data_IF_257370310281
#
_entry.id   IF_257370310281
#
_cell.length_a   1.000
_cell.length_b   1.000
_cell.length_c   1.000
_cell.angle_alpha   90.00
_cell.angle_beta   90.00
_cell.angle_gamma   90.00
#
_symmetry.space_group_name_H-M   'P 1'
#
loop_
_entity.id
_entity.type
_entity.pdbx_description
1 polymer ?
#
# COMPACT_ATOMS: atom_id res chain seq x y z
N UNK A 1 15.04 -68.03 -1.24
CA UNK A 1 13.64 -66.90 -1.60
C UNK A 1 13.12 -65.94 -1.10
N UNK A 2 14.20 -64.29 -0.81
CA UNK A 2 14.10 -63.98 0.17
C UNK A 2 13.46 -62.46 -0.52
N UNK A 3 12.68 -61.76 -0.29
CA UNK A 3 12.14 -60.53 -0.46
C UNK A 3 12.84 -59.32 0.62
N UNK A 4 13.33 -58.46 -0.23
CA UNK A 4 13.85 -57.26 0.65
C UNK A 4 12.93 -56.23 0.44
N UNK A 5 12.33 -55.64 1.86
CA UNK A 5 11.58 -54.49 2.25
C UNK A 5 12.97 -53.30 2.11
N UNK A 6 12.91 -52.62 0.53
CA UNK A 6 13.13 -51.19 0.37
C UNK A 6 12.70 -50.43 1.40
N UNK A 7 14.45 -49.73 1.93
CA UNK A 7 13.81 -48.25 2.96
C UNK A 7 13.29 -47.16 2.24
N UNK A 8 12.74 -46.56 2.74
CA UNK A 8 12.18 -45.30 2.25
C UNK A 8 12.83 -44.02 3.19
N UNK A 9 13.59 -43.97 2.70
CA UNK A 9 14.02 -42.35 3.30
C UNK A 9 13.85 -40.73 3.35
N UNK A 10 13.19 -39.86 3.87
CA UNK A 10 13.01 -38.34 3.66
C UNK A 10 13.84 -37.85 2.74
N UNK A 11 13.21 -37.47 1.59
CA UNK A 11 13.85 -36.76 0.96
C UNK A 11 13.24 -35.24 1.13
N UNK A 12 14.21 -34.62 1.91
CA UNK A 12 14.67 -32.95 2.04
C UNK A 12 15.32 -32.35 0.74
N UNK A 13 14.31 -32.16 -0.05
CA UNK A 13 14.91 -30.92 -1.09
C UNK A 13 14.04 -30.20 -0.66
N UNK A 14 15.06 -28.89 -0.95
CA UNK A 14 14.56 -27.35 -0.71
C UNK A 14 14.24 -26.84 -2.44
N UNK A 15 12.51 -26.54 -2.14
CA UNK A 15 11.96 -26.44 -3.35
C UNK A 15 12.50 -25.06 -3.84
N UNK A 16 13.68 -25.54 -5.03
CA UNK A 16 14.20 -24.70 -5.94
C UNK A 16 12.63 -23.93 -6.81
N UNK A 17 13.15 -22.45 -6.23
CA UNK A 17 11.76 -21.90 -7.29
C UNK A 17 12.26 -21.10 -8.98
N UNK A 18 12.27 -22.72 -9.63
CA UNK A 18 12.90 -22.03 -11.27
C UNK A 18 11.86 -21.14 -11.35
N UNK A 19 12.67 -19.99 -12.92
CA UNK A 19 11.55 -19.42 -13.06
C UNK A 19 11.06 -19.87 -13.83
N UNK A 20 9.58 -19.74 -13.52
CA UNK A 20 8.31 -19.95 -14.66
C UNK A 20 8.36 -19.24 -15.65
N UNK A 21 9.13 -19.86 -16.62
CA UNK A 21 8.83 -19.12 -18.14
C UNK A 21 7.44 -18.38 -18.37
N UNK A 22 7.15 -17.24 -18.29
CA UNK A 22 6.02 -16.27 -18.09
C UNK A 22 6.26 -16.28 -19.31
N UNK A 23 5.62 -17.14 -21.23
CA UNK A 23 5.41 -16.30 -21.97
C UNK A 23 4.47 -14.73 -21.86
N UNK A 24 5.89 -13.89 -21.74
CA UNK A 24 4.95 -12.63 -21.90
C UNK A 24 4.70 -12.09 -23.36
N UNK A 25 3.54 -12.28 -23.94
CA UNK A 25 2.96 -11.69 -25.03
C UNK A 25 3.28 -10.09 -24.84
N UNK A 26 4.48 -9.64 -25.23
CA UNK A 26 4.39 -8.53 -25.37
C UNK A 26 3.87 -7.93 -26.02
N UNK A 27 2.79 -7.28 -26.11
CA UNK A 27 2.00 -6.02 -26.77
C UNK A 27 2.50 -4.76 -26.28
N UNK A 28 3.91 -4.70 -27.15
CA UNK A 28 4.28 -3.66 -27.43
C UNK A 28 2.90 -2.54 -27.46
N UNK A 29 3.08 -1.75 -26.54
CA UNK A 29 2.01 -0.80 -26.72
C UNK A 29 2.97 0.34 -27.11
N UNK A 30 2.88 0.60 -28.50
CA UNK A 30 3.54 1.43 -29.70
C UNK A 30 2.51 2.68 -29.19
N UNK A 31 3.32 3.65 -28.38
CA UNK A 31 2.43 5.11 -28.40
C UNK A 31 2.15 5.51 -30.15
N UNK A 32 1.15 5.52 -30.22
CA UNK A 32 1.15 6.67 -31.69
C UNK A 32 2.54 7.79 -31.74
N UNK A 33 2.97 8.28 -32.06
CA UNK A 33 3.88 9.44 -32.42
C UNK A 33 2.44 10.64 -32.70
N UNK A 34 2.07 11.80 -32.17
CA UNK A 34 0.87 12.02 -31.98
C UNK A 34 0.74 12.66 -33.74
N UNK A 35 0.12 12.17 -34.73
CA UNK A 35 -0.38 12.62 -35.79
C UNK A 35 -1.64 13.59 -35.76
N UNK A 36 -1.71 14.48 -35.44
CA UNK A 36 -2.63 15.47 -35.25
C UNK A 36 -3.62 15.49 -36.59
N UNK A 37 -4.47 14.37 -36.42
CA UNK A 37 -5.75 14.44 -37.01
C UNK A 37 -6.87 14.40 -35.78
N UNK A 38 -6.75 16.06 -34.96
CA UNK A 38 -7.86 16.05 -34.66
C UNK A 38 -9.00 15.66 -35.10
N UNK A 39 -9.99 14.88 -34.40
CA UNK A 39 -12.05 14.51 -34.83
C UNK A 39 -12.50 15.48 -34.72
N UNK A 40 -12.94 16.77 -35.24
CA UNK A 40 -13.89 17.74 -35.26
C UNK A 40 -14.95 18.00 -33.99
N UNK A 41 -15.07 16.96 -33.22
CA UNK A 41 -15.80 16.31 -32.01
C UNK A 41 -15.30 16.33 -30.61
N UNK A 42 -13.55 15.88 -30.99
CA UNK A 42 -12.99 16.20 -29.81
C UNK A 42 -12.72 18.15 -28.85
N UNK A 43 -12.65 18.77 -29.79
CA UNK A 43 -12.58 20.61 -29.94
C UNK A 43 -13.48 20.53 -28.78
N UNK A 44 -14.82 20.89 -28.46
CA UNK A 44 -15.72 21.47 -27.61
C UNK A 44 -15.06 20.33 -26.29
N UNK A 45 -15.05 19.06 -25.92
CA UNK A 45 -14.65 18.55 -24.84
C UNK A 45 -13.14 19.11 -24.58
N UNK A 46 -12.01 18.94 -24.74
CA UNK A 46 -11.00 19.77 -24.83
C UNK A 46 -11.13 20.91 -24.70
N UNK A 47 -11.95 21.77 -24.94
CA UNK A 47 -12.19 23.35 -24.77
C UNK A 47 -12.61 23.35 -23.31
N UNK A 48 -14.22 22.22 -23.10
CA UNK A 48 -14.29 22.17 -21.49
C UNK A 48 -13.21 22.07 -20.39
N UNK A 49 -12.90 20.81 -20.86
CA UNK A 49 -11.21 20.31 -19.69
C UNK A 49 -10.11 21.81 -19.70
N UNK A 50 -10.38 22.48 -20.41
CA UNK A 50 -9.33 23.52 -20.54
C UNK A 50 -9.71 24.56 -19.36
N UNK A 51 -10.51 24.74 -19.56
CA UNK A 51 -11.58 26.25 -18.94
C UNK A 51 -12.07 25.43 -17.61
N UNK A 52 -12.40 23.97 -17.50
CA UNK A 52 -11.93 23.62 -15.98
C UNK A 52 -11.04 23.99 -14.80
N UNK A 53 -9.47 23.60 -15.85
CA UNK A 53 -8.39 23.85 -15.09
C UNK A 53 -8.03 25.40 -14.90
N UNK A 54 -9.09 26.20 -15.60
CA UNK A 54 -8.65 27.51 -15.50
C UNK A 54 -9.15 28.62 -13.99
N UNK A 55 -8.29 28.26 -12.94
CA UNK A 55 -9.17 28.92 -11.57
C UNK A 55 -8.12 29.92 -10.60
N UNK A 56 -8.53 30.98 -10.43
CA UNK A 56 -7.46 31.67 -9.60
C UNK A 56 -6.79 30.83 -8.77
N UNK A 57 -5.14 31.60 -8.30
CA UNK A 57 -4.15 31.51 -7.66
C UNK A 57 -3.65 29.51 -8.00
N UNK A 58 -3.90 29.06 -9.12
CA UNK A 58 -3.44 28.18 -9.09
C UNK A 58 -2.70 28.28 -10.67
N UNK A 59 -0.94 27.74 -10.85
CA UNK A 59 -0.42 28.15 -12.09
C UNK A 59 -0.47 27.23 -12.84
N UNK A 60 -0.17 27.50 -14.06
CA UNK A 60 -0.42 26.41 -15.03
C UNK A 60 0.87 25.77 -15.38
N UNK A 61 1.69 26.66 -15.09
CA UNK A 61 3.29 25.91 -15.48
C UNK A 61 4.15 25.16 -14.08
N UNK A 62 2.87 25.30 -13.29
CA UNK A 62 2.94 23.70 -11.77
C UNK A 62 2.17 23.28 -11.69
N UNK A 63 1.43 22.86 -13.11
CA UNK A 63 -0.21 22.03 -12.95
C UNK A 63 0.16 21.16 -14.27
N UNK A 64 -0.69 19.68 -14.07
CA UNK A 64 -0.60 18.37 -15.11
C UNK A 64 -2.08 18.53 -14.91
N UNK A 65 -2.60 17.90 -16.36
CA UNK A 65 -3.77 17.19 -16.26
C UNK A 65 -3.85 16.48 -17.51
N UNK A 66 -4.06 14.98 -17.30
CA UNK A 66 -4.23 14.08 -18.60
C UNK A 66 -5.38 13.44 -18.33
N UNK A 67 -5.80 13.15 -19.62
CA UNK A 67 -7.39 12.28 -19.79
C UNK A 67 -7.73 11.33 -20.99
N UNK A 68 -7.90 10.31 -20.23
CA UNK A 68 -7.31 9.14 -21.88
C UNK A 68 -9.11 8.34 -21.59
N UNK A 69 -9.63 8.12 -23.25
CA UNK A 69 -10.72 7.68 -22.99
C UNK A 69 -10.31 5.50 -23.70
N UNK A 70 -10.73 5.05 -22.23
CA UNK A 70 -10.27 3.52 -22.37
C UNK A 70 -10.83 2.72 -23.69
N UNK A 71 -11.89 2.96 -23.76
CA UNK A 71 -12.84 2.55 -25.30
C UNK A 71 -12.52 2.70 -26.42
N UNK A 72 -11.81 3.80 -26.65
CA UNK A 72 -11.28 4.11 -28.19
C UNK A 72 -9.48 4.65 -28.14
N UNK A 73 -9.07 3.91 -26.92
CA UNK A 73 -7.50 4.00 -26.75
C UNK A 73 -6.82 5.57 -26.97
N UNK A 74 -7.71 6.93 -27.38
CA UNK A 74 -7.25 7.88 -27.37
C UNK A 74 -6.66 8.88 -26.29
N UNK A 75 -5.89 9.90 -25.86
CA UNK A 75 -6.11 11.24 -25.16
C UNK A 75 -6.82 12.04 -25.60
N UNK A 76 -7.88 12.10 -24.75
CA UNK A 76 -9.09 13.74 -24.99
C UNK A 76 -7.98 14.86 -24.37
N UNK A 77 -7.35 14.72 -23.59
CA UNK A 77 -6.78 16.06 -22.67
C UNK A 77 -5.60 15.86 -22.45
N UNK A 78 -4.61 16.63 -22.82
CA UNK A 78 -3.27 16.96 -22.58
C UNK A 78 -2.93 18.14 -22.28
N UNK A 79 -2.13 18.53 -20.68
CA UNK A 79 -1.60 19.21 -20.29
C UNK A 79 -0.63 19.15 -19.28
N UNK A 80 0.38 19.70 -19.90
CA UNK A 80 1.94 19.09 -19.17
C UNK A 80 2.29 17.83 -18.64
N UNK A 81 1.85 17.10 -19.88
CA UNK A 81 1.78 15.43 -18.72
C UNK A 81 3.01 14.70 -18.26
N UNK A 82 4.01 15.07 -19.14
CA UNK A 82 5.50 15.04 -18.30
C UNK A 82 6.03 15.60 -17.72
N UNK A 83 4.98 16.65 -17.27
CA UNK A 83 5.31 17.77 -15.88
C UNK A 83 6.06 16.51 -14.72
N UNK A 84 7.38 16.48 -13.87
CA UNK A 84 7.48 16.14 -12.98
C UNK A 84 7.38 17.19 -11.11
N UNK A 85 6.15 16.52 -10.67
CA UNK A 85 5.40 17.14 -10.24
C UNK A 85 5.25 15.83 -8.47
N UNK A 86 5.49 16.89 -7.65
CA UNK A 86 4.66 16.12 -6.31
C UNK A 86 3.37 15.54 -5.96
N UNK A 87 3.12 14.36 -5.89
CA UNK A 87 1.86 13.58 -6.28
C UNK A 87 0.95 14.04 -4.64
N UNK A 88 1.65 14.18 -4.03
CA UNK A 88 1.03 14.14 -2.45
C UNK A 88 0.55 12.63 -2.49
N UNK A 89 -0.88 12.23 -1.92
CA UNK A 89 -1.10 10.67 -1.71
C UNK A 89 -1.75 9.97 -3.43
N UNK A 90 -1.41 10.48 -4.48
CA UNK A 90 -1.69 10.07 -5.34
C UNK A 90 -0.59 8.73 -5.72
N UNK A 91 0.76 8.97 -5.04
CA UNK A 91 1.65 8.16 -4.69
C UNK A 91 1.29 7.12 -4.36
N UNK A 92 -0.07 6.87 -3.81
CA UNK A 92 -0.58 5.77 -3.10
C UNK A 92 -0.89 4.52 -4.57
N UNK A 93 -1.34 5.46 -5.46
CA UNK A 93 -1.57 4.49 -6.49
C UNK A 93 -0.24 3.82 -7.23
N UNK A 94 0.67 3.98 -7.42
CA UNK A 94 1.88 3.29 -7.92
C UNK A 94 2.26 2.36 -6.60
N UNK A 95 1.62 2.17 -5.49
CA UNK A 95 1.96 1.44 -4.10
C UNK A 95 0.94 0.20 -4.52
N UNK A 96 -0.30 0.58 -4.68
CA UNK A 96 -1.02 -0.08 -4.98
C UNK A 96 -1.09 -1.00 -6.10
N UNK A 97 -1.12 -0.55 -7.26
CA UNK A 97 -0.13 -1.05 -8.36
C UNK A 97 0.56 -2.30 -8.42
N UNK A 98 1.56 -2.12 -7.35
CA UNK A 98 2.99 -2.71 -7.66
C UNK A 98 2.76 -3.79 -6.70
N UNK A 99 1.79 -3.65 -5.63
CA UNK A 99 1.47 -4.36 -4.35
C UNK A 99 0.40 -5.59 -4.99
N UNK A 100 -0.77 -5.24 -5.51
CA UNK A 100 -1.74 -6.12 -6.11
C UNK A 100 -0.73 -6.86 -7.57
N UNK A 101 0.14 -6.35 -8.32
CA UNK A 101 0.73 -6.94 -9.32
C UNK A 101 1.74 -8.13 -8.68
N UNK A 102 2.58 -7.88 -7.62
CA UNK A 102 3.66 -8.80 -6.73
C UNK A 102 3.22 -9.48 -6.11
N UNK A 103 2.43 -9.04 -5.20
CA UNK A 103 1.73 -10.27 -4.20
C UNK A 103 0.67 -10.60 -4.22
N UNK A 104 -0.13 -10.12 -5.16
CA UNK A 104 -1.64 -10.50 -5.64
C UNK A 104 -2.90 -9.82 -4.78
N UNK A 105 -4.05 -10.17 -4.93
CA UNK A 105 -5.04 -9.27 -4.09
C UNK A 105 -5.55 -10.23 -2.65
N UNK A 106 -4.99 -11.48 -2.99
CA UNK A 106 -5.43 -12.49 -1.91
C UNK A 106 -4.74 -12.35 -1.22
N UNK A 107 -3.17 -12.01 -1.10
CA UNK A 107 -2.15 -11.85 0.19
C UNK A 107 -2.83 -11.96 1.14
N UNK A 108 -1.79 -12.51 1.95
CA UNK A 108 -2.61 -11.93 3.38
C UNK A 108 -0.85 -11.84 4.39
N UNK A 109 -0.68 -11.29 5.28
CA UNK A 109 0.40 -10.90 6.11
C UNK A 109 0.07 -11.85 7.50
N UNK A 110 1.04 -12.69 7.46
CA UNK A 110 1.51 -13.29 8.88
C UNK A 110 1.48 -12.67 9.98
N UNK A 111 1.31 -13.12 11.52
CA UNK A 111 1.74 -12.85 12.25
C UNK A 111 1.85 -13.86 13.01
N UNK A 112 3.12 -14.14 13.60
CA UNK A 112 3.54 -15.24 14.55
C UNK A 112 3.92 -15.79 15.87
N UNK A 113 3.23 -16.57 16.47
CA UNK A 113 4.16 -16.88 17.87
C UNK A 113 4.65 -18.00 17.56
N UNK A 114 5.68 -17.23 17.86
CA UNK A 114 7.18 -18.63 18.19
C UNK A 114 7.49 -18.49 19.66
N UNK A 115 7.97 -20.26 19.78
CA UNK A 115 8.92 -20.34 20.89
C UNK A 115 10.29 -20.65 20.96
N UNK A 116 10.96 -20.15 21.90
CA UNK A 116 12.35 -20.62 22.17
C UNK A 116 12.83 -21.50 23.21
N UNK A 117 12.89 -22.29 22.95
CA UNK A 117 13.17 -23.49 24.35
C UNK A 117 12.12 -24.67 24.21
N UNK A 118 11.59 -25.42 24.94
CA UNK A 118 10.88 -26.45 25.07
C UNK A 118 9.78 -26.82 26.25
N UNK A 119 8.44 -27.84 26.05
CA UNK A 119 7.44 -27.89 26.83
C UNK A 119 8.06 -28.55 27.55
N UNK A 120 8.03 -28.29 29.10
CA UNK A 120 8.49 -29.71 30.27
C UNK A 120 7.08 -29.23 31.10
N UNK A 121 5.98 -30.86 31.01
CA UNK A 121 4.88 -30.81 31.66
C UNK A 121 4.03 -29.65 31.40
N UNK A 122 3.20 -28.60 31.90
CA UNK A 122 2.50 -27.13 30.89
C UNK A 122 3.35 -26.29 30.95
N UNK A 123 4.73 -26.27 31.89
CA UNK A 123 5.34 -25.32 31.87
C UNK A 123 6.52 -24.88 30.67
N UNK A 124 6.37 -23.93 29.69
CA UNK A 124 7.32 -23.77 28.72
C UNK A 124 9.05 -22.95 28.92
N UNK A 125 10.04 -24.13 29.19
CA UNK A 125 10.93 -23.41 29.80
C UNK A 125 11.76 -22.61 28.65
N UNK A 126 11.55 -20.97 28.74
CA UNK A 126 12.10 -20.34 27.37
C UNK A 126 11.21 -19.21 27.44
N UNK A 127 11.64 -18.03 26.01
CA UNK A 127 10.38 -17.42 25.66
C UNK A 127 9.71 -17.48 24.37
N UNK A 128 8.48 -16.88 24.69
CA UNK A 128 7.91 -16.79 23.48
C UNK A 128 8.18 -15.33 22.56
N UNK A 129 7.76 -15.60 20.90
CA UNK A 129 8.66 -14.35 20.69
C UNK A 129 7.30 -14.15 19.56
N UNK A 130 6.60 -13.14 19.44
CA UNK A 130 5.56 -12.36 18.54
C UNK A 130 6.45 -11.36 17.15
N UNK A 131 5.92 -12.34 16.16
CA UNK A 131 7.11 -12.06 15.29
C UNK A 131 5.85 -11.86 14.19
N UNK A 132 6.50 -10.01 13.50
CA UNK A 132 5.65 -9.74 12.73
C UNK A 132 6.04 -9.20 11.62
N UNK A 133 5.16 -9.54 10.06
CA UNK A 133 5.63 -9.16 8.89
C UNK A 133 5.16 -8.14 8.39
N UNK A 134 4.66 -7.35 9.25
CA UNK A 134 4.24 -5.43 8.37
C UNK A 134 2.74 -5.47 8.07
N UNK A 135 1.88 -6.17 8.51
CA UNK A 135 0.84 -6.34 8.88
C UNK A 135 -0.33 -5.21 9.67
N UNK A 136 -0.67 -4.24 9.16
CA UNK A 136 -1.07 -2.89 9.26
C UNK A 136 -2.52 -2.90 9.77
N UNK A 137 -2.60 -4.05 9.88
CA UNK A 137 -4.44 -4.19 10.34
C UNK A 137 -4.48 -5.43 12.34
N UNK A 138 -3.25 -5.72 12.36
CA UNK A 138 -3.35 -6.17 13.70
C UNK A 138 -3.89 -5.91 14.98
N UNK A 139 -4.87 -6.38 15.53
CA UNK A 139 -5.20 -5.95 17.08
C UNK A 139 -5.05 -6.76 17.84
N UNK A 140 -5.36 -5.98 18.93
CA UNK A 140 -5.78 -6.80 20.37
C UNK A 140 -6.50 -7.79 20.21
N UNK A 141 -7.34 -8.23 19.09
CA UNK A 141 -8.08 -9.39 18.96
C UNK A 141 -7.30 -10.34 18.24
N UNK A 142 -6.58 -10.01 17.17
CA UNK A 142 -5.45 -10.89 16.58
C UNK A 142 -4.55 -11.90 17.95
N UNK A 143 -4.18 -10.36 18.62
CA UNK A 143 -3.28 -11.13 19.79
C UNK A 143 -4.00 -12.11 20.82
N UNK A 144 -5.42 -11.71 20.87
CA UNK A 144 -6.12 -12.65 21.76
C UNK A 144 -6.16 -14.40 20.67
N UNK A 145 -6.58 -14.09 19.64
CA UNK A 145 -6.19 -15.33 18.73
C UNK A 145 -5.26 -16.09 19.05
N UNK A 146 -3.96 -15.49 19.63
CA UNK A 146 -2.56 -16.07 19.03
C UNK A 146 -2.17 -16.81 20.67
N UNK A 147 -2.86 -16.22 21.38
CA UNK A 147 -2.36 -15.99 22.65
C UNK A 147 -3.70 -17.43 23.17
N UNK A 148 -5.07 -17.51 22.72
CA UNK A 148 -5.70 -18.96 22.34
C UNK A 148 -5.03 -20.56 21.88
N UNK A 149 -4.02 -20.27 20.75
CA UNK A 149 -3.12 -20.72 20.31
C UNK A 149 -2.34 -21.48 21.54
N UNK A 150 -1.30 -20.62 21.98
CA UNK A 150 -0.03 -20.79 22.79
C UNK A 150 -1.14 -21.86 23.43
N UNK A 151 -2.28 -21.50 23.97
CA UNK A 151 -3.26 -22.26 25.26
C UNK A 151 -3.56 -23.46 25.13
N UNK A 152 -3.51 -24.08 23.27
CA UNK A 152 -4.37 -24.82 22.86
C UNK A 152 -3.10 -25.76 22.98
N UNK A 153 -1.92 -25.61 22.83
CA UNK A 153 -0.56 -26.34 23.14
C UNK A 153 -0.13 -27.31 24.28
N UNK A 154 -0.97 -26.78 25.17
CA UNK A 154 -0.97 -27.18 26.54
C UNK A 154 -0.66 -26.16 27.55
N UNK A 155 0.74 -25.20 27.21
CA UNK A 155 1.26 -24.36 27.56
C UNK A 155 0.08 -23.29 28.92
N UNK A 156 0.85 -23.64 30.02
CA UNK A 156 0.03 -22.64 31.39
C UNK A 156 1.23 -22.04 31.81
N UNK A 157 2.05 -22.77 31.47
CA UNK A 157 3.58 -21.15 32.22
C UNK A 157 4.36 -21.18 31.02
N UNK A 158 4.99 -19.85 31.25
CA UNK A 158 6.13 -19.90 30.32
C UNK A 158 7.38 -18.74 31.31
N UNK A 159 8.68 -19.40 32.02
CA UNK A 159 9.78 -18.86 32.32
C UNK A 159 10.34 -18.02 31.76
N UNK A 160 10.47 -17.81 30.65
CA UNK A 160 11.24 -16.37 30.04
C UNK A 160 10.61 -15.24 29.63
N UNK A 161 11.06 -14.71 28.83
CA UNK A 161 9.41 -13.43 28.26
C UNK A 161 9.38 -13.75 27.27
N UNK A 162 8.11 -12.20 27.07
CA UNK A 162 7.90 -12.29 25.58
C UNK A 162 8.58 -11.29 24.87
N UNK A 163 9.06 -11.41 23.65
CA UNK A 163 10.08 -10.69 22.38
C UNK A 163 8.90 -10.18 22.07
N UNK A 164 8.88 -9.04 20.75
CA UNK A 164 8.19 -8.58 20.26
C UNK A 164 9.63 -8.34 18.90
N UNK A 165 9.46 -8.85 17.83
CA UNK A 165 10.31 -9.07 16.68
C UNK A 165 9.83 -8.31 15.76
N UNK A 166 10.31 -7.34 15.86
CA UNK A 166 10.31 -6.29 13.91
C UNK A 166 11.20 -6.55 12.88
N UNK A 167 11.76 -7.44 12.96
CA UNK A 167 13.36 -7.88 12.15
C UNK A 167 12.88 -7.53 10.70
N UNK A 168 11.91 -7.88 10.37
CA UNK A 168 11.14 -7.74 9.19
C UNK A 168 11.26 -6.97 8.27
N UNK A 169 11.48 -5.84 9.04
CA UNK A 169 11.61 -4.68 8.19
C UNK A 169 12.80 -3.76 9.40
N UNK A 170 13.26 -2.66 8.76
CA UNK A 170 14.20 -1.63 9.38
C UNK A 170 14.03 -1.07 10.47
N UNK A 171 14.54 -0.44 11.34
CA UNK A 171 14.37 0.08 12.65
C UNK A 171 13.32 1.45 12.05
N UNK A 172 13.61 2.00 11.01
CA UNK A 172 12.96 3.53 10.99
C UNK A 172 12.09 3.57 11.06
N UNK A 173 11.59 4.87 11.86
CA UNK A 173 9.77 5.17 12.42
C UNK A 173 9.55 6.09 11.01
N UNK A 174 10.06 6.50 10.21
CA UNK A 174 9.47 7.52 9.43
C UNK A 174 10.05 7.33 8.11
N UNK A 175 9.69 7.77 7.02
CA UNK A 175 10.09 7.42 5.28
C UNK A 175 11.20 8.81 5.06
N UNK A 176 12.05 8.25 3.70
CA UNK A 176 12.91 9.45 3.78
C UNK A 176 12.48 10.90 3.38
N UNK A 177 12.66 11.79 3.58
CA UNK A 177 12.16 13.06 3.52
C UNK A 177 10.35 13.54 3.74
N UNK A 178 10.44 12.59 4.87
CA UNK A 178 9.48 13.59 5.86
C UNK A 178 9.91 14.63 6.59
N UNK A 179 8.91 15.94 7.25
CA UNK A 179 9.23 16.77 7.85
C UNK A 179 8.53 15.85 9.41
N UNK A 180 9.51 16.38 10.57
CA UNK A 180 9.36 16.01 11.59
C UNK A 180 8.39 16.28 12.16
N UNK A 181 7.27 17.03 12.07
CA UNK A 181 5.78 17.05 12.18
C UNK A 181 4.96 16.15 11.40
N UNK A 182 5.49 15.06 10.67
CA UNK A 182 4.58 14.28 10.04
C UNK A 182 4.96 13.02 11.06
N UNK A 183 5.33 13.19 11.77
CA UNK A 183 5.92 11.66 12.81
C UNK A 183 4.89 11.75 13.64
N UNK A 184 3.73 10.66 14.06
CA UNK A 184 2.82 10.53 14.61
C UNK A 184 1.98 11.62 14.00
N UNK A 185 1.54 12.35 13.87
CA UNK A 185 0.47 13.56 13.33
C UNK A 185 0.29 12.62 12.30
N UNK A 186 0.77 12.65 11.32
CA UNK A 186 0.44 11.95 9.93
C UNK A 186 0.43 10.60 9.75
N UNK A 187 1.52 9.91 10.34
CA UNK A 187 1.75 8.49 10.38
C UNK A 187 2.00 8.19 11.83
N UNK A 188 1.73 6.81 12.24
CA UNK A 188 2.09 6.21 13.35
C UNK A 188 3.35 5.53 13.73
N UNK A 189 4.24 5.25 13.88
CA UNK A 189 5.88 5.07 13.77
C UNK A 189 5.60 3.69 13.05
N UNK A 190 6.47 3.71 12.22
CA UNK A 190 6.58 2.49 11.56
C UNK A 190 7.17 1.36 11.98
N UNK A 191 7.09 -0.22 11.79
CA UNK A 191 7.58 -1.13 12.35
C UNK A 191 7.25 -2.45 11.56
N UNK A 192 7.63 -3.23 11.69
CA UNK A 192 7.08 -4.65 10.98
C UNK A 192 6.02 -5.27 11.55
N UNK A 193 5.99 -5.23 13.02
CA UNK A 193 5.28 -5.69 14.49
C UNK A 193 4.42 -4.47 14.90
N UNK A 194 3.15 -4.22 14.65
CA UNK A 194 2.47 -3.20 15.06
C UNK A 194 1.04 -3.56 15.56
N UNK A 195 0.47 -2.99 16.61
CA UNK A 195 -0.83 -3.44 17.40
C UNK A 195 -1.39 -2.26 17.73
N UNK A 196 -2.80 -2.20 16.95
CA UNK A 196 -3.90 -1.50 16.76
C UNK A 196 -3.13 -0.11 16.42
N UNK A 197 -2.35 -0.16 15.20
CA UNK A 197 -1.49 0.97 14.26
C UNK A 197 -0.52 1.57 15.62
N UNK A 198 0.41 0.99 16.31
CA UNK A 198 1.22 1.17 17.81
C UNK A 198 0.74 2.12 18.61
N UNK A 199 -1.01 1.68 18.75
CA UNK A 199 -1.39 2.79 19.78
C UNK A 199 -1.43 1.93 21.26
N UNK A 200 -0.70 2.51 22.02
CA UNK A 200 -0.60 1.94 23.04
C UNK A 200 -0.82 2.53 25.00
N UNK A 201 -2.22 1.89 25.24
CA UNK A 201 -2.74 3.00 26.22
C UNK A 201 -3.40 4.22 25.65
N UNK A 202 -2.15 5.48 25.88
CA UNK A 202 -2.94 6.61 25.88
C UNK A 202 -2.30 7.31 24.15
N UNK A 203 -1.21 6.64 23.77
CA UNK A 203 -0.57 7.34 22.61
C UNK A 203 -0.08 6.38 21.88
N UNK A 204 0.89 6.40 21.05
CA UNK A 204 1.41 5.92 20.05
C UNK A 204 2.98 5.78 20.35
N UNK A 205 3.16 4.07 20.84
CA UNK A 205 4.23 3.75 21.31
C UNK A 205 5.67 4.07 20.39
N UNK A 206 6.48 4.64 20.59
CA UNK A 206 7.71 5.09 20.12
C UNK A 206 8.86 3.43 19.82
N UNK A 207 8.29 2.16 20.40
CA UNK A 207 9.32 1.20 20.38
C UNK A 207 7.67 -0.01 20.26
N UNK A 208 7.37 0.02 18.99
CA UNK A 208 5.86 -0.94 18.64
C UNK A 208 6.21 -2.27 18.67
N UNK A 209 7.20 -2.74 18.76
CA UNK A 209 7.35 -4.54 18.97
C UNK A 209 7.80 -4.65 20.53
N UNK A 210 8.18 -3.98 21.18
CA UNK A 210 8.01 -3.93 23.00
C UNK A 210 6.55 -3.95 23.50
N UNK A 211 6.16 -2.60 23.03
CA UNK A 211 4.64 -2.19 23.00
C UNK A 211 3.67 -3.56 22.72
N UNK A 212 4.23 -4.04 21.78
CA UNK A 212 3.33 -5.67 21.03
C UNK A 212 3.78 -6.73 22.23
N UNK A 213 4.22 -6.64 22.38
CA UNK A 213 5.36 -7.94 23.66
C UNK A 213 4.48 -7.97 24.98
N UNK A 214 4.40 -6.50 24.57
CA UNK A 214 3.74 -6.38 26.48
C UNK A 214 1.95 -6.52 26.55
N UNK A 215 1.01 -6.02 25.57
CA UNK A 215 0.10 -6.60 25.05
C UNK A 215 -0.30 -7.99 24.69
N UNK A 216 0.74 -8.76 24.16
CA UNK A 216 0.25 -9.97 23.64
C UNK A 216 0.84 -10.89 25.46
N UNK A 217 1.66 -10.88 25.81
CA UNK A 217 1.49 -11.02 27.60
C UNK A 217 0.52 -11.05 28.51
N UNK A 218 -0.03 -9.78 28.12
CA UNK A 218 -1.37 -9.60 28.63
C UNK A 218 -2.72 -10.20 28.21
N UNK A 219 -2.61 -10.24 26.58
CA UNK A 219 -3.69 -11.05 26.18
C UNK A 219 -3.30 -12.82 26.54
N UNK A 220 -2.16 -13.25 26.60
CA UNK A 220 -1.62 -14.57 27.28
C UNK A 220 -2.08 -15.12 28.86
N UNK A 221 -2.01 -13.80 29.65
CA UNK A 221 -2.58 -13.71 30.83
C UNK A 221 -4.39 -13.86 30.84
N UNK A 222 -4.99 -13.67 30.35
CA UNK A 222 -6.46 -12.99 29.65
C UNK A 222 -7.00 -15.09 29.53
N UNK A 223 -6.01 -15.88 28.57
CA UNK A 223 -5.87 -17.07 28.27
C UNK A 223 -5.73 -18.02 29.08
N UNK A 224 -4.95 -17.50 30.29
CA UNK A 224 -4.64 -18.45 31.93
C UNK A 224 -3.49 -19.24 31.45
N UNK A 225 -2.33 -18.24 30.76
CA UNK A 225 -0.83 -18.14 30.67
C UNK A 225 -0.01 -17.57 31.43
N UNK A 226 0.67 -17.69 32.11
CA UNK A 226 1.32 -16.88 33.45
C UNK A 226 2.96 -16.89 32.67
N UNK A 227 3.56 -15.64 32.18
CA UNK A 227 5.05 -15.22 31.56
C UNK A 227 5.46 -15.01 33.05
N UNK A 228 6.62 -15.22 33.11
CA UNK A 228 7.68 -14.77 34.77
C UNK A 228 8.00 -13.73 34.27
N UNK A 229 8.19 -13.55 33.08
CA UNK A 229 9.68 -12.91 32.56
C UNK A 229 8.55 -11.27 31.76
N UNK A 230 9.70 -10.30 31.75
CA UNK A 230 9.36 -9.41 30.95
C UNK A 230 9.18 -9.72 29.61
N UNK A 231 8.55 -8.53 28.98
CA UNK A 231 7.90 -8.27 27.85
C UNK A 231 9.37 -7.41 27.13
N UNK A 232 9.93 -7.99 26.02
CA UNK A 232 10.79 -6.92 25.61
C UNK A 232 10.89 -7.31 23.99
N UNK A 233 11.87 -5.70 23.26
CA UNK A 233 12.31 -6.23 22.01
C UNK A 233 13.08 -7.70 21.69
N UNK A 234 13.26 -8.14 20.94
CA UNK A 234 13.51 -9.05 20.59
C UNK A 234 13.73 -9.59 18.83
N UNK A 235 14.68 -10.44 19.00
CA UNK A 235 14.73 -11.49 17.35
C UNK A 235 14.45 -12.74 17.79
N UNK A 236 13.22 -13.46 16.50
CA UNK A 236 13.47 -14.85 16.91
C UNK A 236 14.86 -15.63 16.42
N UNK A 237 14.87 -16.75 17.49
CA UNK A 237 16.19 -17.77 16.56
C UNK A 237 15.69 -18.65 15.84
N UNK A 238 16.53 -18.93 14.43
CA UNK A 238 16.02 -19.32 13.48
C UNK A 238 15.37 -20.82 13.70
N UNK A 239 16.18 -21.48 14.88
CA UNK A 239 15.30 -22.76 15.26
C UNK A 239 13.79 -22.83 16.47
N UNK A 240 13.43 -21.67 16.13
CA UNK A 240 12.29 -21.04 17.35
C UNK A 240 10.97 -21.61 16.65
N UNK A 241 10.18 -22.84 17.56
CA UNK A 241 8.77 -23.49 16.75
C UNK A 241 7.77 -22.32 17.07
N UNK A 242 7.01 -22.76 15.55
CA UNK A 242 5.57 -22.43 15.84
C UNK A 242 4.91 -22.79 16.90
N UNK A 243 3.74 -22.00 17.42
CA UNK A 243 3.09 -22.13 18.43
C UNK A 243 1.31 -21.46 17.89
N UNK A 244 1.67 -20.47 16.72
CA UNK A 244 0.37 -20.05 16.33
C UNK A 244 0.64 -19.38 15.07
N UNK A 245 -0.35 -18.59 14.41
CA UNK A 245 -0.41 -17.73 13.58
C UNK A 245 -1.55 -16.98 13.53
N UNK A 246 -1.54 -15.61 12.85
CA UNK A 246 -3.07 -15.21 12.71
C UNK A 246 -2.55 -13.95 11.03
N UNK A 247 -3.53 -14.66 10.38
CA UNK A 247 -3.60 -13.57 8.95
C UNK A 247 -4.11 -12.35 8.77
N UNK A 248 -3.54 -11.42 8.60
CA UNK A 248 -4.31 -10.14 8.29
C UNK A 248 -5.63 -10.07 6.94
N UNK A 249 -6.12 -9.52 6.82
CA UNK A 249 -7.53 -9.57 6.08
C UNK A 249 -6.63 -9.55 3.74
N UNK A 250 -7.05 -10.21 3.23
CA UNK A 250 -6.69 -10.25 2.33
C UNK A 250 -5.57 -8.64 1.34
N UNK A 251 -4.64 -8.82 1.12
CA UNK A 251 -4.69 -7.23 0.25
C UNK A 251 -5.48 -6.23 -0.88
N UNK A 252 -6.20 -6.81 -1.19
CA UNK A 252 -7.46 -6.36 -1.58
C UNK A 252 -8.09 -5.25 -1.10
N UNK A 253 -8.57 -5.79 0.74
CA UNK A 253 -9.14 -5.31 1.23
C UNK A 253 -8.07 -4.02 2.14
N UNK A 254 -6.82 -4.41 2.14
CA UNK A 254 -5.55 -3.34 2.98
C UNK A 254 -5.64 -2.45 2.07
N UNK A 255 -5.65 -2.53 0.70
CA UNK A 255 -5.55 -1.18 -0.20
C UNK A 255 -6.83 -0.46 -0.13
N UNK A 256 -7.82 -1.28 -0.24
CA UNK A 256 -9.06 -0.43 -0.27
C UNK A 256 -9.38 0.40 1.01
N UNK A 257 -8.61 0.06 2.01
CA UNK A 257 -8.59 0.60 3.47
C UNK A 257 -7.90 2.15 3.06
N UNK A 258 -6.97 1.33 2.56
CA UNK A 258 -5.42 2.27 2.23
C UNK A 258 -5.66 3.88 1.48
N UNK A 259 -6.19 3.39 -0.09
CA UNK A 259 -6.38 4.52 -1.07
C UNK A 259 -7.78 5.32 -0.70
N UNK A 260 -9.14 4.63 -0.10
CA UNK A 260 -9.91 5.41 0.46
C UNK A 260 -9.65 5.97 1.34
N UNK A 261 -9.12 6.25 2.31
CA UNK A 261 -9.04 6.96 3.41
C UNK A 261 -7.80 8.20 3.15
N UNK A 262 -6.90 7.49 2.57
CA UNK A 262 -5.74 8.09 2.37
C UNK A 262 -4.68 7.63 3.21
N UNK A 263 -4.61 6.31 3.48
CA UNK A 263 -3.78 6.20 4.94
C UNK A 263 -2.39 5.96 4.67
N UNK A 264 -1.49 6.79 5.24
CA UNK A 264 -0.23 7.15 5.14
C UNK A 264 0.27 5.97 6.21
N UNK A 265 0.07 5.95 7.10
CA UNK A 265 0.46 4.28 7.61
C UNK A 265 1.05 2.84 7.09
N UNK A 266 -0.74 2.73 6.61
CA UNK A 266 -0.62 1.34 5.25
C UNK A 266 0.05 1.00 4.46
N UNK A 267 0.28 2.41 3.59
CA UNK A 267 0.97 2.85 2.32
C UNK A 267 2.59 2.27 2.49
N UNK A 268 2.70 3.16 3.77
CA UNK A 268 4.59 3.08 4.08
C UNK A 268 4.54 1.64 4.80
N UNK A 269 4.31 0.86 5.30
CA UNK A 269 4.16 -0.73 5.57
C UNK A 269 4.16 -1.33 4.26
N UNK A 270 3.33 -1.19 3.40
CA UNK A 270 3.00 -2.08 2.09
C UNK A 270 4.26 -2.14 1.34
N UNK A 271 4.38 -0.61 1.39
CA UNK A 271 6.12 -0.34 0.79
C UNK A 271 7.15 -0.98 0.98
N UNK A 272 7.36 -1.16 2.57
CA UNK A 272 8.60 -1.89 3.06
C UNK A 272 8.12 -3.57 2.80
N UNK A 273 6.97 -3.66 2.58
CA UNK A 273 6.45 -4.88 2.33
C UNK A 273 6.82 -5.81 0.93
N UNK A 274 6.77 -4.55 -0.12
CA UNK A 274 7.61 -4.55 -1.62
C UNK A 274 9.18 -5.10 -1.49
N UNK A 275 9.51 -4.28 -0.41
CA UNK A 275 11.20 -4.45 -0.41
C UNK A 275 11.57 -5.38 0.49
N UNK A 276 10.96 -6.59 1.02
CA UNK A 276 11.17 -7.72 1.19
C UNK A 276 10.81 -8.81 0.68
N UNK A 277 10.22 -8.62 -0.26
CA UNK A 277 9.79 -9.61 -0.85
C UNK A 277 10.82 -10.71 -1.10
N UNK A 278 11.85 -10.70 -1.81
CA UNK A 278 13.08 -11.52 -1.99
C UNK A 278 13.77 -12.02 -0.83
N UNK A 279 13.16 -11.54 0.65
CA UNK A 279 13.97 -12.76 1.76
C UNK A 279 15.25 -11.19 2.52
N UNK A 280 14.86 -10.55 2.03
CA UNK A 280 15.69 -9.42 2.55
C UNK A 280 15.06 -8.39 3.27
N UNK A 281 15.64 -7.42 4.08
CA UNK A 281 15.16 -6.53 5.94
C UNK A 281 14.17 -5.77 4.47
N UNK A 282 12.93 -5.25 4.43
CA UNK A 282 12.48 -4.07 3.97
C UNK A 282 12.53 -3.30 4.43
N UNK A 283 13.04 -2.31 3.55
CA UNK A 283 13.53 -0.76 3.61
C UNK A 283 12.67 -0.08 2.47
N UNK A 284 12.19 1.43 3.15
CA UNK A 284 11.46 1.85 1.99
C UNK A 284 11.84 2.41 1.09
N UNK A 285 13.50 2.27 1.08
CA UNK A 285 14.66 2.09 -0.72
C UNK A 285 14.28 0.97 -1.26
N UNK A 286 14.32 -0.04 -0.71
CA UNK A 286 13.94 -1.25 -1.39
C UNK A 286 12.58 -1.49 -2.26
N UNK A 287 11.48 -1.30 -1.24
CA UNK A 287 10.25 -1.26 -1.78
C UNK A 287 10.17 0.19 -2.95
N UNK A 288 10.76 1.55 -2.57
CA UNK A 288 10.58 2.55 -3.57
C UNK A 288 11.12 1.97 -5.10
N UNK A 289 12.21 1.07 -5.16
CA UNK A 289 12.89 0.11 -6.69
C UNK A 289 12.05 -0.69 -6.36
N UNK A 290 11.41 -1.62 -6.20
CA UNK A 290 10.92 -2.57 -6.45
C UNK A 290 9.45 -1.91 -6.94
N UNK A 291 8.45 -1.02 -6.58
CA UNK A 291 7.59 -0.29 -7.10
C UNK A 291 7.80 0.39 -8.52
N UNK A 292 9.11 1.14 -8.52
CA UNK A 292 9.86 1.47 -10.38
C UNK A 292 10.15 0.37 -11.22
N UNK A 293 10.14 -0.93 -10.20
CA UNK A 293 11.09 -1.96 -11.15
C UNK A 293 9.82 -2.46 -11.69
N UNK A 294 8.20 -2.56 -11.13
CA UNK A 294 7.28 -2.86 -11.60
C UNK A 294 6.34 -2.12 -12.63
N UNK A 295 6.30 -0.72 -12.38
CA UNK A 295 6.08 0.18 -13.07
C UNK A 295 6.57 -0.08 -14.34
N UNK A 296 8.43 -0.32 -14.57
CA UNK A 296 9.09 0.00 -16.09
C UNK A 296 8.36 -1.41 -16.67
N UNK A 297 8.33 -2.41 -16.40
CA UNK A 297 7.62 -3.59 -16.25
C UNK A 297 6.47 -3.49 -17.21
N UNK A 298 5.59 -3.06 -16.62
CA UNK A 298 4.33 -2.63 -17.15
C UNK A 298 4.40 -1.31 -18.44
N UNK A 299 5.04 -1.19 -18.54
CA UNK A 299 5.77 -0.32 -19.80
C UNK A 299 5.24 1.21 -19.56
N UNK A 300 5.07 1.67 -18.32
CA UNK A 300 4.73 2.87 -17.57
C UNK A 300 5.90 4.08 -17.96
N UNK A 301 5.94 4.88 -18.63
CA UNK A 301 6.95 6.16 -18.65
C UNK A 301 7.20 6.61 -17.25
N UNK A 302 8.71 6.67 -16.83
CA UNK A 302 9.58 6.81 -15.67
C UNK A 302 10.10 8.22 -16.16
N UNK A 303 10.07 8.85 -17.15
CA UNK A 303 10.89 10.30 -17.23
C UNK A 303 10.33 11.00 -16.16
N UNK A 304 11.09 11.76 -15.43
CA UNK A 304 10.42 12.21 -14.37
C UNK A 304 10.07 11.74 -13.15
N UNK A 305 9.99 10.38 -13.01
CA UNK A 305 9.47 10.05 -11.93
C UNK A 305 10.28 9.27 -11.08
N UNK A 306 10.07 9.69 -9.64
CA UNK A 306 11.01 9.37 -8.76
C UNK A 306 9.76 9.20 -7.01
N UNK A 307 10.67 8.02 -6.79
CA UNK A 307 10.15 7.54 -5.93
C UNK A 307 10.33 7.02 -4.68
N UNK A 308 10.14 7.95 -3.53
CA UNK A 308 10.86 8.06 -1.91
C UNK A 308 10.18 7.20 -1.05
N UNK A 309 8.91 7.33 -1.19
CA UNK A 309 7.67 6.94 -0.07
C UNK A 309 6.63 6.55 -0.56
N UNK A 310 6.00 5.30 0.27
CA UNK A 310 4.49 4.99 0.20
C UNK A 310 3.52 5.80 -0.04
N UNK A 311 3.78 6.92 0.81
CA UNK A 311 1.84 7.75 0.97
C UNK A 311 2.23 8.83 0.29
N UNK A 312 3.06 9.30 -0.20
CA UNK A 312 3.33 10.94 -0.94
C UNK A 312 3.52 12.06 0.26
N UNK A 313 3.74 11.61 1.37
CA UNK A 313 4.19 12.71 2.33
C UNK A 313 5.51 13.61 2.16
N UNK A 314 6.73 12.52 1.57
CA UNK A 314 7.54 12.90 1.22
C UNK A 314 7.51 14.51 -0.22
N UNK A 315 8.76 15.35 0.51
CA UNK A 315 8.76 15.86 0.06
C UNK A 315 9.66 15.84 -1.97
N UNK A 316 10.37 14.63 -1.84
CA UNK A 316 11.08 14.34 -2.37
C UNK A 316 10.75 13.48 -3.86
N UNK A 317 9.06 12.51 -3.46
CA UNK A 317 8.40 12.63 -4.43
C UNK A 317 7.80 13.10 -5.84
N UNK A 318 8.35 12.08 -6.59
CA UNK A 318 7.55 13.15 -8.12
C UNK A 318 6.79 12.00 -9.12
N UNK A 319 5.77 12.62 -9.39
CA UNK A 319 5.33 11.44 -10.48
C UNK A 319 4.23 12.72 -11.49
N UNK A 320 4.46 12.24 -12.39
CA UNK A 320 3.80 12.80 -13.93
C UNK A 320 1.99 12.62 -14.06
N UNK A 321 1.26 13.12 -14.69
CA UNK A 321 0.04 12.84 -14.89
C UNK A 321 0.15 11.71 -15.95
N UNK A 322 0.94 11.83 -16.61
CA UNK A 322 1.24 10.69 -17.77
C UNK A 322 1.74 8.85 -17.45
N UNK A 323 2.66 9.05 -16.21
CA UNK A 323 2.74 7.46 -15.49
C UNK A 323 1.59 7.61 -14.73
N UNK A 324 0.98 8.59 -14.20
CA UNK A 324 -0.43 8.40 -13.23
C UNK A 324 -1.47 7.41 -14.08
N UNK A 325 -1.75 8.46 -15.67
CA UNK A 325 -2.81 7.53 -16.26
C UNK A 325 -2.04 6.31 -16.73
N UNK A 326 -1.05 6.04 -16.97
CA UNK A 326 -0.43 5.23 -17.37
C UNK A 326 -0.66 3.97 -16.66
N UNK A 327 -0.45 3.53 -15.09
CA UNK A 327 -0.83 2.87 -13.60
C UNK A 327 -2.36 2.84 -13.85
N UNK A 328 -2.99 3.59 -14.23
CA UNK A 328 -4.54 3.34 -14.00
C UNK A 328 -4.58 2.72 -15.20
N UNK A 329 -4.37 2.62 -16.71
CA UNK A 329 -4.44 1.97 -17.74
C UNK A 329 -3.88 0.22 -17.43
N UNK A 330 -2.62 0.37 -17.05
CA UNK A 330 -2.42 -0.91 -16.95
C UNK A 330 -3.01 -1.56 -15.58
N UNK A 331 -3.31 -1.14 -14.61
CA UNK A 331 -4.30 -1.76 -13.68
C UNK A 331 -6.17 -1.92 -14.42
N UNK A 332 -6.16 -0.99 -15.06
CA UNK A 332 -7.19 -1.48 -16.15
C UNK A 332 -7.79 -2.61 -16.90
N UNK A 333 -6.63 -3.16 -17.89
CA UNK A 333 -6.36 -3.57 -18.54
C UNK A 333 -5.95 -4.99 -18.45
N UNK A 334 -5.88 -5.28 -16.69
CA UNK A 334 -5.35 -7.15 -16.23
C UNK A 334 -6.65 -7.39 -15.71
N UNK A 335 -7.27 -7.95 -15.89
CA UNK A 335 -8.52 -8.46 -15.38
C UNK A 335 -8.52 -9.11 -13.64
N UNK A 336 -7.40 -9.86 -14.08
CA UNK A 336 -7.11 -10.18 -12.01
C UNK A 336 -7.05 -9.18 -11.36
N UNK A 337 -6.37 -7.81 -11.57
CA UNK A 337 -6.03 -6.74 -10.45
C UNK A 337 -7.20 -5.62 -10.76
N UNK A 338 -7.66 -5.69 -11.69
CA UNK A 338 -8.92 -4.54 -12.14
C UNK A 338 -9.95 -4.26 -10.70
N UNK A 339 -10.52 -5.27 -10.51
CA UNK A 339 -11.76 -5.54 -9.67
C UNK A 339 -10.82 -5.10 -8.24
N UNK A 340 -10.10 -5.19 -8.01
CA UNK A 340 -9.30 -4.72 -6.72
C UNK A 340 -8.77 -3.56 -6.63
N UNK A 341 -8.37 -3.37 -7.31
CA UNK A 341 -7.62 -1.44 -7.47
C UNK A 341 -8.58 -0.68 -8.34
N UNK A 342 -10.00 -0.54 -8.57
CA UNK A 342 -11.04 0.31 -9.13
C UNK A 342 -11.85 0.03 -7.51
N UNK A 343 -11.87 -1.14 -6.76
CA UNK A 343 -12.68 -1.03 -5.35
C UNK A 343 -11.71 -0.48 -4.53
N UNK A 344 -10.47 -0.17 -4.59
CA UNK A 344 -9.85 0.70 -3.70
C UNK A 344 -9.97 2.36 -3.64
N UNK A 345 -10.19 2.46 -5.19
CA UNK A 345 -10.74 4.08 -5.22
C UNK A 345 -11.88 4.43 -4.17
N UNK A 346 -12.01 6.07 -3.73
CA UNK A 346 -13.35 6.30 -3.40
C UNK A 346 -13.64 6.87 -3.93
N UNK A 347 -15.10 7.14 -3.75
CA UNK A 347 -16.39 7.14 -4.94
C UNK A 347 -16.97 8.44 -4.76
N UNK A 348 -17.16 8.85 -5.49
CA UNK A 348 -17.69 10.99 -5.74
C UNK A 348 -18.74 11.13 -4.72
N UNK A 349 -19.13 11.65 -3.29
CA UNK A 349 -20.69 11.80 -3.18
C UNK A 349 -20.58 10.62 -1.93
N UNK A 350 -19.73 9.60 -1.70
CA UNK A 350 -20.20 8.08 -1.27
C UNK A 350 -19.21 8.05 -0.07
N UNK A 351 -18.25 7.87 -0.42
CA UNK A 351 -17.18 7.07 0.32
C UNK A 351 -15.48 7.97 0.60
N UNK A 352 -15.18 7.22 1.12
CA UNK A 352 -13.49 7.60 1.72
C UNK A 352 -13.46 9.45 1.67
N UNK A 353 -11.60 9.66 0.69
CA UNK A 353 -11.87 11.14 0.83
C UNK A 353 -12.71 12.25 0.10
N UNK A 354 -13.82 11.24 -1.13
CA UNK A 354 -14.55 12.21 -2.32
C UNK A 354 -16.50 11.94 -1.43
N UNK A 355 -16.55 11.32 -0.39
CA UNK A 355 -17.72 11.36 0.75
C UNK A 355 -18.43 12.91 0.54
N UNK A 356 -17.48 13.44 1.07
CA UNK A 356 -18.42 15.08 0.56
C UNK A 356 -17.32 16.12 -0.76
N UNK A 357 -17.26 15.54 -1.73
CA UNK A 357 -16.53 16.65 -3.06
C UNK A 357 -17.71 15.65 -4.12
N UNK A 358 -17.82 16.36 -5.63
CA UNK A 358 -18.28 15.64 -6.22
C UNK A 358 -20.19 15.24 -5.67
N UNK A 359 -20.41 15.53 -5.02
CA UNK A 359 -21.79 15.36 -4.45
C UNK A 359 -23.24 15.35 -5.43
N UNK A 360 -22.69 16.00 -6.22
CA UNK A 360 -23.71 16.47 -7.58
C UNK A 360 -23.98 15.61 -8.81
N UNK A 361 -24.81 15.62 -9.51
CA UNK A 361 -24.87 14.85 -10.86
C UNK A 361 -23.74 15.87 -11.75
N UNK A 362 -23.10 15.78 -12.85
CA UNK A 362 -23.50 14.16 -13.56
C UNK A 362 -22.26 13.41 -12.85
N UNK A 363 -21.81 13.88 -11.58
CA UNK A 363 -20.27 13.52 -11.04
C UNK A 363 -20.80 12.35 -9.85
N UNK A 364 -21.75 12.40 -9.23
CA UNK A 364 -21.83 11.77 -8.04
C UNK A 364 -21.87 9.85 -8.49
N UNK A 365 -21.00 9.63 -7.59
CA UNK A 365 -20.83 8.00 -8.10
C UNK A 365 -20.72 7.44 -9.23
N UNK A 366 -20.44 8.26 -10.13
CA UNK A 366 -19.73 7.64 -11.28
C UNK A 366 -18.28 8.22 -11.53
N UNK A 367 -17.35 9.01 -10.67
CA UNK A 367 -16.09 9.51 -10.30
C UNK A 367 -15.47 8.68 -9.57
N UNK A 368 -14.70 7.53 -9.45
CA UNK A 368 -13.76 6.72 -8.74
C UNK A 368 -12.36 6.99 -8.41
N UNK A 369 -11.74 7.99 -7.51
CA UNK A 369 -10.47 8.20 -8.07
C UNK A 369 -9.44 8.60 -6.23
N UNK A 370 -8.45 8.59 -6.58
CA UNK A 370 -7.53 9.13 -5.47
C UNK A 370 -6.85 10.81 -5.19
N UNK A 371 -7.68 11.09 -4.12
CA UNK A 371 -7.41 12.35 -3.55
C UNK A 371 -5.81 12.46 -3.37
N UNK A 372 -5.35 13.97 -3.37
CA UNK A 372 -3.66 13.95 -2.71
C UNK A 372 -3.76 15.24 -1.98
N UNK A 373 -3.42 15.91 -1.25
CA UNK A 373 -3.12 17.08 -0.51
C UNK A 373 -2.24 16.93 0.37
N UNK A 374 -1.43 17.85 0.35
CA UNK A 374 -0.38 18.23 1.33
C UNK A 374 0.08 19.87 1.29
N UNK A 375 0.92 20.47 1.95
CA UNK A 375 1.07 22.18 1.55
C UNK A 375 1.32 22.67 0.41
N UNK A 376 2.19 21.67 -0.58
CA UNK A 376 2.74 22.25 -1.73
C UNK A 376 2.09 21.43 -2.96
N UNK A 377 1.08 20.92 -2.38
CA UNK A 377 0.36 19.86 -3.53
C UNK A 377 -1.43 19.36 -3.50
N UNK A 378 -1.53 19.28 -4.42
CA UNK A 378 -3.04 18.76 -4.85
C UNK A 378 -3.22 17.93 -6.08
N UNK A 379 -3.74 16.78 -5.79
CA UNK A 379 -3.90 16.04 -6.78
C UNK A 379 -5.39 15.08 -6.73
N UNK A 380 -5.72 15.09 -7.21
CA UNK A 380 -7.02 13.41 -8.20
C UNK A 380 -6.71 12.91 -9.09
N UNK A 381 -7.07 11.57 -9.25
CA UNK A 381 -6.58 11.03 -10.04
C UNK A 381 -7.56 9.69 -9.96
N UNK A 382 -7.80 8.77 -11.24
CA UNK A 382 -9.28 7.77 -11.13
C UNK A 382 -9.93 7.79 -12.46
N UNK A 383 -10.82 7.09 -12.57
CA UNK A 383 -11.58 6.65 -13.26
C UNK A 383 -12.75 7.34 -13.68
N UNK A 384 -13.72 7.95 -14.64
CA UNK A 384 -15.00 8.74 -14.71
C UNK A 384 -15.79 7.64 -15.45
N UNK A 385 -17.20 7.35 -15.35
CA UNK A 385 -17.50 6.21 -15.69
C UNK A 385 -17.31 5.08 -16.26
N UNK A 386 -15.76 4.53 -15.73
CA UNK A 386 -15.19 2.95 -15.86
C UNK A 386 -15.01 3.25 -17.68
N UNK A 387 -15.11 4.74 -18.44
CA UNK A 387 -14.78 5.09 -19.72
C UNK A 387 -13.10 5.91 -19.61
N UNK A 388 -13.11 6.65 -18.68
CA UNK A 388 -12.48 8.10 -18.89
C UNK A 388 -11.25 7.24 -17.38
N UNK A 389 -9.94 7.53 -18.24
CA UNK A 389 -8.51 7.60 -16.70
C UNK A 389 -8.33 8.88 -17.37
N UNK A 390 -7.99 9.35 -15.78
CA UNK A 390 -7.92 10.58 -15.41
C UNK A 390 -6.67 10.92 -14.39
N UNK A 391 -6.27 11.77 -14.65
CA UNK A 391 -5.01 12.61 -13.50
C UNK A 391 -5.15 14.02 -13.63
N UNK A 392 -5.14 14.82 -12.24
CA UNK A 392 -4.86 16.21 -12.55
C UNK A 392 -3.61 16.30 -11.32
N UNK A 393 -2.77 17.11 -11.55
CA UNK A 393 -1.71 17.65 -10.41
C UNK A 393 -1.62 18.96 -10.62
N UNK A 394 -1.37 19.83 -8.95
CA UNK A 394 -1.20 20.89 -9.23
C UNK A 394 -0.40 20.92 -8.05
N UNK A 395 0.78 21.58 -8.31
CA UNK A 395 1.81 22.01 -7.41
C UNK A 395 1.76 23.99 -6.90
N UNK A 396 2.16 24.00 -5.97
CA UNK A 396 2.42 25.75 -5.72
C UNK A 396 3.16 25.69 -3.92
N UNK A 397 3.41 26.48 -3.88
CA UNK A 397 4.42 27.16 -2.60
C UNK A 397 3.71 28.30 -1.40
N UNK A 398 2.87 27.79 -0.72
CA UNK A 398 1.99 27.34 -0.46
C UNK A 398 0.81 27.05 -1.90
N UNK A 399 -0.18 25.26 -2.12
CA UNK A 399 -1.21 25.54 -2.83
C UNK A 399 -1.91 25.93 -2.60
N UNK A 400 -2.80 26.67 -3.03
CA UNK A 400 -3.98 26.91 -2.96
C UNK A 400 -5.28 25.49 -3.02
N UNK A 401 -5.25 25.59 -2.45
CA UNK A 401 -5.83 23.60 -1.73
C UNK A 401 -7.25 24.22 -2.43
N UNK A 402 -8.38 25.15 -2.12
CA UNK A 402 -9.33 25.20 -2.04
C UNK A 402 -9.65 25.53 -3.92
N UNK A 403 -8.87 26.14 -4.60
CA UNK A 403 -8.79 26.10 -6.03
C UNK A 403 -8.52 25.58 -6.39
N UNK A 404 -7.50 24.46 -6.23
CA UNK A 404 -6.94 23.28 -6.50
C UNK A 404 -8.23 22.40 -7.16
N UNK A 405 -9.05 21.94 -5.55
CA UNK A 405 -9.53 21.14 -5.82
C UNK A 405 -11.03 21.53 -6.50
N UNK A 406 -11.49 22.71 -6.53
CA UNK A 406 -12.14 23.16 -7.38
C UNK A 406 -11.93 23.05 -9.26
N UNK A 407 -10.83 23.22 -9.40
CA UNK A 407 -10.48 22.62 -10.84
C UNK A 407 -10.40 21.04 -11.01
N UNK A 408 -10.15 20.64 -10.41
CA UNK A 408 -10.47 18.92 -10.43
C UNK A 408 -11.67 18.40 -10.36
N UNK A 409 -12.50 19.18 -9.02
CA UNK A 409 -14.44 18.72 -9.29
C UNK A 409 -14.53 19.22 -10.45
N UNK A 410 -14.64 20.36 -11.33
CA UNK A 410 -14.83 20.82 -12.30
C UNK A 410 -14.47 19.70 -13.63
N UNK A 411 -13.01 19.65 -13.53
CA UNK A 411 -12.38 18.57 -14.83
C UNK A 411 -13.25 17.34 -14.89
N UNK A 412 -13.06 16.52 -13.46
CA UNK A 412 -13.82 15.48 -13.33
C UNK A 412 -15.18 15.49 -13.90
N UNK A 413 -16.36 16.47 -13.31
CA UNK A 413 -17.52 16.91 -13.73
C UNK A 413 -17.63 16.65 -15.18
N UNK A 414 -16.85 17.65 -15.77
CA UNK A 414 -16.96 17.97 -17.54
C UNK A 414 -16.61 16.47 -18.18
N UNK A 415 -16.04 15.52 -17.66
CA UNK A 415 -15.58 14.05 -18.22
C UNK A 415 -16.71 13.22 -17.82
N UNK A 416 -17.76 12.89 -16.49
CA UNK A 416 -18.55 12.85 -16.23
C UNK A 416 -20.07 13.35 -16.95
N UNK A 417 -20.11 13.99 -17.84
CA UNK A 417 -20.95 14.76 -18.56
C UNK A 417 -20.49 13.98 -19.83
N UNK A 418 -20.16 13.41 -20.13
CA UNK A 418 -20.16 12.69 -21.45
C UNK A 418 -20.67 10.73 -21.67
#
# INVERSE_FOLDING_TARGET
>A
MALDPGHIGPNNDPMRWGPAAVLACAAAVAFPAADATGSASQKPLTLRLAQALAVPHVLPAQSAAFAFDLTTGAAVFERNTALSLAPASNEKLAVTYAALTNLGPDYQIETDTLGQGQLVGTTWRGSLVLQGHGDPTLSQTGLAQLARQVRATGIRRVSGSVLGDESYFDSRRTAPGWKSSFYINDSAPLSALTVDRTWFHTHHSQAPSAAAASLFKDALRKQGVTVTGPALRGIANPDAQPLGAVLSPPLSQIVRFMDRESDNFTAELLLKQLGAADGAVGTSARGAAQVRATLNEAGIPLAGVRIVDGSGLSQLDRLTARAIVGILQAAWNQPELKPSFVAALAVAGRSGTLKDRLRGAPARGVVLAKTGTTAIASALSGFVRKRYAFSVLQNGHPVSSWWARRAQDRFATVLASQ
#
